data_IF_231911354679
#
_entry.id   IF_231911354679
#
_cell.length_a   1.000
_cell.length_b   1.000
_cell.length_c   1.000
_cell.angle_alpha   90.00
_cell.angle_beta   90.00
_cell.angle_gamma   90.00
#
_symmetry.space_group_name_H-M   'P 1'
#
loop_
_entity.id
_entity.type
_entity.pdbx_description
1 polymer ?
#
# COMPACT_ATOMS: atom_id res chain seq x y z
N UNK A 1 -10.74 18.99 7.75
CA UNK A 1 -10.36 17.23 7.51
C UNK A 1 -9.78 17.44 5.85
N UNK A 2 -8.45 16.80 6.16
CA UNK A 2 -8.08 16.62 4.16
C UNK A 2 -8.51 15.30 3.77
N UNK A 3 -8.78 15.03 2.21
CA UNK A 3 -8.81 13.67 1.88
C UNK A 3 -7.86 12.72 2.31
N UNK A 4 -8.06 11.57 2.37
CA UNK A 4 -7.76 10.58 2.81
C UNK A 4 -7.67 9.35 1.82
N UNK A 5 -6.81 8.34 1.61
CA UNK A 5 -6.60 7.62 0.54
C UNK A 5 -6.16 6.19 1.57
N UNK A 6 -6.56 4.99 1.06
CA UNK A 6 -6.78 3.62 0.82
C UNK A 6 -5.84 3.22 -0.27
N UNK A 7 -4.88 2.15 -0.27
CA UNK A 7 -3.94 2.46 -1.08
C UNK A 7 -4.35 0.77 -1.74
N UNK A 8 -4.27 0.80 -2.60
CA UNK A 8 -4.38 -1.19 -3.19
C UNK A 8 -3.38 -1.51 -3.40
N UNK A 9 -3.34 -3.03 -3.59
CA UNK A 9 -2.06 -3.56 -3.88
C UNK A 9 -1.64 -3.28 -5.13
N UNK A 10 -2.23 -3.07 -6.26
CA UNK A 10 -2.05 -2.96 -7.70
C UNK A 10 -1.44 -1.93 -7.96
N UNK A 11 -1.62 -0.57 -6.75
CA UNK A 11 -0.60 0.75 -7.11
C UNK A 11 0.41 0.48 -6.24
N UNK A 12 0.18 -0.64 -5.17
CA UNK A 12 1.70 -0.56 -4.50
C UNK A 12 2.78 -1.13 -5.05
N UNK A 13 2.37 -2.46 -5.94
CA UNK A 13 2.92 -3.11 -6.41
C UNK A 13 3.86 -2.17 -7.87
N UNK A 14 3.02 -1.04 -8.66
CA UNK A 14 3.79 -0.83 -9.59
C UNK A 14 4.22 0.73 -9.09
N UNK A 15 3.95 1.12 -7.68
CA UNK A 15 5.03 2.13 -6.82
C UNK A 15 6.55 1.25 -6.89
N UNK A 16 6.38 0.20 -5.82
CA UNK A 16 7.83 -0.57 -5.81
C UNK A 16 8.42 -1.00 -6.98
N UNK A 17 8.10 -1.35 -7.95
CA UNK A 17 8.49 -1.46 -9.24
C UNK A 17 8.70 -0.46 -9.62
N UNK A 18 8.51 0.99 -9.46
CA UNK A 18 8.63 2.42 -10.38
C UNK A 18 8.46 2.64 -12.10
N UNK A 19 7.58 1.53 -12.01
CA UNK A 19 6.08 1.88 -13.30
C UNK A 19 5.49 2.32 -13.51
N UNK A 20 5.00 3.77 -12.48
CA UNK A 20 3.99 4.45 -12.34
C UNK A 20 4.14 5.67 -13.71
N UNK A 21 3.21 6.61 -13.69
CA UNK A 21 3.89 7.54 -14.66
C UNK A 21 4.49 8.84 -13.41
N UNK A 22 5.22 9.89 -13.79
CA UNK A 22 6.24 10.15 -12.72
C UNK A 22 5.33 11.31 -11.91
N UNK A 23 4.42 11.35 -12.08
CA UNK A 23 3.38 12.51 -11.38
C UNK A 23 2.32 11.58 -10.76
N UNK A 24 2.29 10.30 -11.11
CA UNK A 24 1.88 9.33 -10.08
C UNK A 24 2.84 8.82 -8.87
N UNK A 25 4.25 8.59 -9.08
CA UNK A 25 5.40 8.51 -8.27
C UNK A 25 5.16 9.45 -7.43
N UNK A 26 5.34 10.55 -7.84
CA UNK A 26 5.59 11.95 -6.54
C UNK A 26 4.35 12.38 -5.57
N UNK A 27 3.18 12.15 -5.76
CA UNK A 27 1.92 11.66 -5.36
C UNK A 27 2.27 10.52 -4.56
N UNK A 28 2.83 9.68 -4.73
CA UNK A 28 3.09 8.11 -3.54
C UNK A 28 3.79 8.76 -2.65
N UNK A 29 4.74 8.92 -3.49
CA UNK A 29 6.02 9.35 -2.18
C UNK A 29 5.41 10.84 -1.34
N UNK A 30 4.49 11.17 -1.43
CA UNK A 30 3.77 12.24 -0.77
C UNK A 30 2.87 11.61 0.81
N UNK A 31 2.66 10.86 -0.48
CA UNK A 31 1.16 10.23 0.27
C UNK A 31 1.89 8.99 1.23
N UNK A 32 2.91 8.34 0.99
CA UNK A 32 3.43 7.18 1.48
C UNK A 32 4.79 7.98 2.89
N UNK A 33 4.78 9.06 3.01
CA UNK A 33 5.39 9.74 3.92
C UNK A 33 4.50 10.47 4.81
N UNK A 34 2.94 10.72 4.17
CA UNK A 34 2.31 11.50 5.74
C UNK A 34 1.35 10.92 5.93
N UNK A 35 0.41 9.68 4.89
CA UNK A 35 -0.60 8.90 5.37
C UNK A 35 -0.74 7.47 4.76
N UNK A 36 0.52 6.41 4.54
CA UNK A 36 0.19 5.41 4.03
C UNK A 36 -0.79 4.39 4.61
N UNK A 37 -1.37 3.87 4.18
CA UNK A 37 -2.84 3.16 4.95
C UNK A 37 -2.90 2.24 3.31
N UNK A 38 -3.33 0.72 3.84
CA UNK A 38 -3.87 -0.18 3.28
C UNK A 38 -4.77 -0.47 4.33
N UNK A 39 -5.30 -1.69 3.87
CA UNK A 39 -6.18 -2.37 4.02
C UNK A 39 -5.46 -4.07 4.50
N UNK A 40 -5.56 -4.43 5.30
CA UNK A 40 -5.43 -6.14 5.73
C UNK A 40 -5.56 -6.98 4.95
N UNK A 41 -5.89 -6.37 3.30
CA UNK A 41 -6.07 -7.73 2.61
C UNK A 41 -5.20 -7.50 1.86
N UNK A 42 -4.66 -6.11 1.24
CA UNK A 42 -3.68 -5.73 0.85
C UNK A 42 -2.20 -6.18 1.47
N UNK A 43 -2.35 -6.21 2.54
CA UNK A 43 -1.45 -6.81 3.13
C UNK A 43 -1.41 -8.06 3.26
N UNK A 44 -2.44 -8.59 3.18
CA UNK A 44 -1.97 -10.55 3.00
C UNK A 44 -1.57 -10.83 1.48
N UNK A 45 -2.03 -9.68 0.57
CA UNK A 45 -1.79 -10.19 -0.85
C UNK A 45 -0.15 -9.69 -1.27
N UNK A 46 0.68 -8.22 -0.32
CA UNK A 46 1.77 -8.46 -0.61
C UNK A 46 2.72 -9.39 0.28
N UNK A 47 2.00 -10.42 1.80
CA UNK A 47 2.89 -11.17 2.19
C UNK A 47 2.76 -12.93 0.78
N UNK A 48 1.59 -12.64 0.17
CA UNK A 48 1.96 -13.88 -0.90
C UNK A 48 2.41 -13.32 -1.80
N UNK A 49 2.65 -12.59 -2.53
CA UNK A 49 3.38 -11.82 -3.90
C UNK A 49 4.75 -12.10 -3.22
N UNK A 50 5.00 -12.80 -4.47
CA UNK A 50 6.73 -13.54 -4.41
C UNK A 50 7.34 -12.82 -5.41
N UNK A 51 8.76 -11.79 -5.51
CA UNK A 51 9.05 -10.99 -6.37
C UNK A 51 10.52 -11.96 -6.79
N UNK A 52 10.45 -12.03 -7.99
CA UNK A 52 11.95 -12.40 -8.37
C UNK A 52 13.43 -11.68 -7.46
N UNK A 53 13.54 -10.66 -6.79
CA UNK A 53 14.51 -10.70 -5.95
C UNK A 53 14.51 -10.26 -4.61
N UNK A 54 15.55 -11.11 -3.99
CA UNK A 54 15.16 -10.73 -2.40
C UNK A 54 15.49 -9.19 -1.66
N UNK A 55 15.60 -8.12 -3.00
CA UNK A 55 15.72 -6.74 -2.10
C UNK A 55 14.18 -6.31 -2.54
N UNK A 56 13.54 -6.90 -3.20
CA UNK A 56 12.12 -6.59 -3.05
C UNK A 56 11.35 -6.98 -2.16
N UNK A 57 11.65 -7.99 -1.49
CA UNK A 57 11.33 -8.38 -0.06
C UNK A 57 11.08 -7.21 0.87
N UNK A 58 12.98 -6.59 0.84
CA UNK A 58 12.92 -6.03 2.14
C UNK A 58 12.26 -4.74 2.04
N UNK A 59 12.05 -4.37 0.66
CA UNK A 59 11.20 -2.87 0.25
C UNK A 59 10.15 -2.88 0.57
N UNK A 60 9.30 -4.14 0.24
CA UNK A 60 7.56 -4.79 0.61
C UNK A 60 7.74 -4.80 2.15
N UNK A 61 8.54 -5.11 2.72
CA UNK A 61 8.57 -5.44 4.24
C UNK A 61 9.05 -3.87 5.19
N UNK A 62 9.63 -3.33 4.44
CA UNK A 62 9.50 -1.14 5.16
C UNK A 62 8.41 -0.39 4.70
N UNK A 63 7.79 -1.03 3.53
CA UNK A 63 6.49 -0.21 3.41
C UNK A 63 5.56 -0.99 4.16
N UNK A 64 5.51 -2.26 4.34
CA UNK A 64 4.28 -2.97 5.13
C UNK A 64 4.63 -1.97 6.42
N UNK A 65 5.92 -1.36 7.47
CA UNK A 65 6.29 -1.39 8.09
C UNK A 65 5.85 0.03 8.75
N UNK A 66 6.02 0.49 7.55
CA UNK A 66 5.85 2.15 7.86
C UNK A 66 3.80 2.56 7.16
N UNK A 67 3.32 1.39 7.22
CA UNK A 67 1.90 1.66 6.75
C UNK A 67 1.04 1.50 8.22
N UNK A 68 -0.41 2.14 8.08
CA UNK A 68 -0.93 2.01 8.92
C UNK A 68 -2.35 0.88 8.41
N UNK A 69 -2.33 -0.29 9.13
CA UNK A 69 -3.46 -1.42 8.41
C UNK A 69 -4.69 -1.00 9.16
N UNK A 70 -5.54 -1.16 8.25
CA UNK A 70 -6.88 -1.17 8.00
C UNK A 70 -7.98 -2.25 8.46
N UNK A 71 -8.38 -2.87 9.68
CA UNK A 71 -9.00 -4.08 9.49
C UNK A 71 -10.51 -3.66 8.78
N UNK A 72 -11.28 -5.03 9.11
CA UNK A 72 -12.48 -5.13 8.44
C UNK A 72 -13.71 -5.46 9.68
N UNK A 73 -14.32 -4.97 9.94
CA UNK A 73 -15.26 -5.50 10.72
C UNK A 73 -17.09 -5.17 10.15
N UNK A 74 -17.92 -5.70 10.92
CA UNK A 74 -19.56 -6.30 10.11
C UNK A 74 -19.87 -4.66 9.72
N UNK A 75 -19.23 -3.64 10.05
CA UNK A 75 -20.23 -1.91 9.87
C UNK A 75 -19.53 -1.83 8.65
N UNK A 76 -18.36 -2.35 8.44
CA UNK A 76 -17.05 -1.78 7.14
C UNK A 76 -18.07 -2.71 5.81
N UNK A 77 -18.18 -3.79 6.50
CA UNK A 77 -18.85 -4.62 5.10
C UNK A 77 -20.18 -4.38 4.45
N UNK A 78 -20.77 -3.74 5.47
CA UNK A 78 -22.56 -3.67 5.55
C UNK A 78 -22.64 -1.92 5.41
N UNK A 79 -21.73 -1.65 5.11
CA UNK A 79 -21.77 -0.07 4.55
C UNK A 79 -21.92 1.01 5.91
N UNK A 80 -20.75 1.12 6.17
CA UNK A 80 -21.14 2.41 7.65
C UNK A 80 -21.60 3.56 7.08
#
# INVERSE_FOLDING_TARGET
MGQKYLIDTCTVVKYLDEILPQEAISFMDALVDDDCKVSFITKIELLVWNPPNAEYMIVREEFLAGSEIHYINDEIINGA
#
